data_IF_329851566689
#
_entry.id   IF_329851566689
#
_cell.length_a   1.000
_cell.length_b   1.000
_cell.length_c   1.000
_cell.angle_alpha   90.00
_cell.angle_beta   90.00
_cell.angle_gamma   90.00
#
_symmetry.space_group_name_H-M   'P 1'
#
loop_
_entity.id
_entity.type
_entity.pdbx_description
1 polymer ?
#
# COMPACT_ATOMS: atom_id res chain seq x y z
N UNK A 1 -9.65 -39.95 -11.96
CA UNK A 1 -8.73 -38.98 -12.64
C UNK A 1 -8.20 -37.96 -11.83
N UNK A 2 -8.41 -38.18 -10.67
CA UNK A 2 -8.19 -37.34 -9.65
C UNK A 2 -6.55 -36.84 -8.99
N UNK A 3 -5.64 -38.30 -9.21
CA UNK A 3 -4.59 -38.50 -8.73
C UNK A 3 -3.61 -37.59 -8.98
N UNK A 4 -3.66 -37.85 -10.07
CA UNK A 4 -2.24 -36.74 -10.92
C UNK A 4 -2.05 -35.37 -10.95
N UNK A 5 -3.67 -34.60 -10.58
CA UNK A 5 -3.19 -32.89 -9.95
C UNK A 5 -2.79 -32.63 -9.06
N UNK A 6 -3.44 -33.63 -7.73
CA UNK A 6 -2.71 -33.11 -6.28
C UNK A 6 -1.04 -33.37 -6.40
N UNK A 7 -0.72 -34.24 -7.01
CA UNK A 7 1.09 -34.21 -7.14
C UNK A 7 1.47 -33.42 -7.76
N UNK A 8 0.99 -32.81 -8.60
CA UNK A 8 1.76 -31.30 -10.19
C UNK A 8 1.56 -30.38 -8.84
N UNK A 9 0.89 -29.97 -8.40
CA UNK A 9 0.20 -28.72 -6.82
C UNK A 9 1.69 -29.17 -6.40
N UNK A 10 2.03 -29.88 -5.59
CA UNK A 10 2.75 -30.26 -3.98
C UNK A 10 4.30 -30.20 -5.11
N UNK A 11 4.43 -30.87 -5.99
CA UNK A 11 5.75 -30.28 -6.54
C UNK A 11 5.85 -28.90 -6.94
N UNK A 12 4.76 -28.08 -7.91
CA UNK A 12 5.27 -26.76 -7.86
C UNK A 12 4.86 -26.24 -6.49
N UNK A 13 4.36 -26.23 -5.45
CA UNK A 13 4.78 -26.15 -3.78
C UNK A 13 6.04 -25.77 -3.38
N UNK A 14 6.65 -27.22 -3.24
CA UNK A 14 7.71 -27.12 -3.19
C UNK A 14 8.87 -26.72 -4.07
N UNK A 15 9.27 -26.40 -5.59
CA UNK A 15 9.52 -25.99 -6.33
C UNK A 15 9.89 -24.33 -5.63
N UNK A 16 8.73 -23.61 -5.47
CA UNK A 16 8.57 -22.03 -5.04
C UNK A 16 9.10 -22.37 -3.63
N UNK A 17 9.38 -22.89 -2.64
CA UNK A 17 9.41 -22.89 -1.51
C UNK A 17 11.56 -23.03 -1.87
N UNK A 18 11.41 -24.11 -2.07
CA UNK A 18 13.22 -24.27 -2.95
C UNK A 18 13.81 -22.85 -3.37
N UNK A 19 12.74 -22.22 -4.05
CA UNK A 19 13.64 -21.32 -4.75
C UNK A 19 13.55 -19.75 -4.03
N UNK A 20 13.06 -19.56 -2.79
CA UNK A 20 12.54 -19.03 -2.32
C UNK A 20 13.94 -17.91 -2.29
N UNK A 21 15.11 -18.31 -1.63
CA UNK A 21 15.85 -17.61 -1.04
C UNK A 21 17.13 -17.70 -2.35
N UNK A 22 17.19 -17.93 -3.68
CA UNK A 22 17.50 -17.47 -4.41
C UNK A 22 16.74 -16.48 -5.33
N UNK A 23 15.57 -16.21 -5.05
CA UNK A 23 14.51 -15.06 -5.72
C UNK A 23 14.39 -13.77 -4.66
N UNK A 24 14.53 -14.32 -3.39
CA UNK A 24 15.00 -13.09 -2.70
C UNK A 24 16.34 -12.17 -2.58
N UNK A 25 17.72 -13.47 -3.20
CA UNK A 25 18.79 -12.66 -3.25
C UNK A 25 18.60 -11.89 -4.57
N UNK A 26 18.14 -12.06 -5.61
CA UNK A 26 17.81 -11.43 -6.79
C UNK A 26 16.66 -10.12 -7.02
N UNK A 27 15.72 -10.01 -5.86
CA UNK A 27 15.21 -8.82 -5.33
C UNK A 27 16.17 -7.93 -5.10
N UNK A 28 17.21 -8.41 -4.07
CA UNK A 28 18.12 -7.41 -3.16
C UNK A 28 19.65 -7.13 -3.79
N UNK A 29 19.86 -7.59 -5.15
CA UNK A 29 20.60 -7.52 -6.44
C UNK A 29 20.36 -6.08 -7.33
N UNK A 30 20.81 -4.66 -7.52
CA UNK A 30 19.99 -3.90 -8.41
C UNK A 30 20.66 -4.56 -9.85
N UNK A 31 21.86 -5.45 -9.93
CA UNK A 31 22.56 -5.21 -11.40
C UNK A 31 21.56 -6.61 -11.75
N UNK A 32 20.41 -7.34 -11.13
CA UNK A 32 20.08 -8.96 -11.28
C UNK A 32 18.90 -8.36 -12.20
N UNK A 33 18.55 -9.21 -13.29
CA UNK A 33 17.33 -8.73 -14.16
C UNK A 33 16.32 -9.21 -13.12
N UNK A 34 15.23 -7.73 -13.22
CA UNK A 34 14.16 -8.30 -12.46
C UNK A 34 12.92 -9.50 -12.85
N UNK A 35 12.54 -9.61 -11.67
CA UNK A 35 11.57 -10.93 -11.57
C UNK A 35 10.63 -11.18 -12.41
N UNK A 36 10.25 -11.43 -13.08
CA UNK A 36 9.07 -12.28 -14.19
C UNK A 36 7.38 -11.87 -13.31
N UNK A 37 6.53 -12.08 -13.83
CA UNK A 37 5.07 -12.25 -13.02
C UNK A 37 5.13 -13.83 -12.20
N UNK A 38 5.40 -14.53 -13.15
CA UNK A 38 5.79 -16.12 -12.57
C UNK A 38 6.70 -16.42 -11.03
N UNK A 39 7.55 -15.84 -11.49
CA UNK A 39 8.69 -15.59 -10.34
C UNK A 39 8.45 -14.84 -9.00
N UNK A 40 7.41 -13.65 -9.51
CA UNK A 40 6.81 -13.04 -8.57
C UNK A 40 5.53 -14.04 -7.81
N UNK A 41 5.06 -14.65 -8.13
CA UNK A 41 3.99 -15.89 -8.07
C UNK A 41 4.50 -16.74 -6.71
N UNK A 42 5.68 -17.52 -7.43
CA UNK A 42 6.67 -18.22 -7.11
C UNK A 42 7.26 -17.84 -5.72
N UNK A 43 7.99 -16.37 -5.79
CA UNK A 43 8.65 -15.84 -4.38
C UNK A 43 7.30 -15.58 -3.41
N UNK A 44 6.20 -15.08 -4.21
CA UNK A 44 4.86 -14.69 -2.91
C UNK A 44 4.64 -15.99 -2.42
N UNK A 45 4.73 -17.34 -2.98
CA UNK A 45 4.21 -18.90 -2.60
C UNK A 45 5.13 -19.33 -1.52
N UNK A 46 6.32 -18.90 -1.63
CA UNK A 46 7.83 -19.42 -0.75
C UNK A 46 7.32 -18.57 0.32
N UNK A 47 7.85 -17.36 0.35
CA UNK A 47 7.36 -16.22 1.13
C UNK A 47 6.30 -16.66 2.52
N UNK A 48 5.03 -16.59 1.76
CA UNK A 48 3.77 -16.98 2.68
C UNK A 48 4.55 -18.09 3.39
N UNK A 49 4.92 -19.43 2.77
CA UNK A 49 5.10 -20.61 3.50
C UNK A 49 5.83 -20.57 4.57
N UNK A 50 7.18 -19.77 4.75
CA UNK A 50 8.03 -19.77 5.44
C UNK A 50 7.69 -18.53 6.80
N UNK A 51 6.66 -17.41 6.30
CA UNK A 51 6.56 -17.09 7.40
C UNK A 51 4.85 -17.48 7.98
N UNK A 52 4.36 -18.16 7.78
CA UNK A 52 3.39 -19.05 7.95
C UNK A 52 4.25 -20.12 9.10
N UNK A 53 5.18 -20.53 8.62
CA UNK A 53 6.28 -21.70 9.80
C UNK A 53 6.83 -20.41 10.69
N UNK A 54 7.08 -19.45 10.42
CA UNK A 54 7.83 -18.70 11.68
C UNK A 54 7.08 -17.21 11.49
N UNK A 55 6.03 -16.95 11.83
CA UNK A 55 5.33 -15.73 12.13
C UNK A 55 5.77 -14.52 12.62
N UNK A 56 7.12 -14.92 13.36
CA UNK A 56 7.63 -13.40 13.99
C UNK A 56 9.09 -13.38 13.19
N UNK A 57 9.35 -14.28 12.34
CA UNK A 57 10.93 -14.27 12.18
C UNK A 57 11.43 -12.90 11.44
N UNK A 58 10.28 -12.22 10.53
CA UNK A 58 10.95 -11.23 9.83
C UNK A 58 9.97 -10.25 9.46
N UNK A 59 10.18 -9.25 9.89
CA UNK A 59 9.04 -8.02 9.32
C UNK A 59 9.68 -7.32 8.32
N UNK A 60 10.81 -7.67 7.52
CA UNK A 60 11.11 -7.43 6.19
C UNK A 60 10.46 -8.06 5.36
N UNK A 61 10.49 -9.34 5.55
CA UNK A 61 9.55 -10.38 4.69
C UNK A 61 8.22 -10.57 4.58
N UNK A 62 7.34 -9.88 6.08
CA UNK A 62 5.96 -9.60 5.67
C UNK A 62 5.83 -8.25 4.75
N UNK A 63 6.85 -7.31 5.06
CA UNK A 63 6.82 -6.27 4.33
C UNK A 63 6.65 -6.16 2.83
N UNK A 64 7.69 -7.52 2.13
CA UNK A 64 8.18 -7.54 1.25
C UNK A 64 6.74 -8.83 0.42
N UNK A 65 6.31 -9.58 1.55
CA UNK A 65 5.14 -10.00 1.03
C UNK A 65 3.48 -8.84 0.98
N UNK A 66 3.81 -7.87 1.40
CA UNK A 66 2.43 -6.74 1.12
C UNK A 66 3.32 -6.49 -0.03
N UNK A 67 4.13 -6.39 -0.53
CA UNK A 67 4.47 -5.96 -1.24
C UNK A 67 4.07 -6.39 -3.29
N UNK A 68 4.75 -7.80 -2.86
CA UNK A 68 4.17 -8.77 -3.83
C UNK A 68 2.68 -8.73 -4.13
N UNK A 69 1.73 -8.70 -2.70
CA UNK A 69 0.40 -8.42 -3.00
C UNK A 69 0.24 -7.19 -3.88
N UNK A 70 0.42 -6.35 -3.73
CA UNK A 70 0.05 -5.05 -4.46
C UNK A 70 0.53 -5.41 -6.09
N UNK A 71 1.60 -5.91 -6.06
CA UNK A 71 2.24 -5.75 -7.73
C UNK A 71 1.17 -7.12 -7.98
N UNK A 72 1.06 -7.83 -7.80
CA UNK A 72 0.19 -9.55 -8.16
C UNK A 72 -1.23 -8.78 -7.87
N UNK A 73 -1.64 -7.63 -8.14
CA UNK A 73 -3.26 -7.75 -7.78
C UNK A 73 -3.61 -8.26 -6.44
N UNK A 74 -2.77 -8.80 -5.39
CA UNK A 74 -3.89 -9.87 -4.99
C UNK A 74 -4.31 -8.47 -2.95
N UNK A 75 -4.66 -8.26 -3.34
CA UNK A 75 -5.58 -7.28 -2.41
C UNK A 75 -5.71 -8.07 -0.49
N UNK A 76 -5.92 -9.12 -0.62
CA UNK A 76 -6.24 -9.79 0.56
C UNK A 76 -4.93 -10.53 1.02
N UNK A 77 -3.90 -10.58 0.35
CA UNK A 77 -2.16 -11.11 0.53
C UNK A 77 -1.84 -9.79 1.09
N UNK A 78 -2.01 -8.30 0.51
CA UNK A 78 -1.30 -7.25 0.67
C UNK A 78 -2.05 -7.13 1.60
N UNK A 79 -3.00 -7.07 2.50
CA UNK A 79 -3.76 -6.95 3.69
C UNK A 79 -3.33 -7.73 4.89
N UNK A 80 -3.08 -8.85 4.94
CA UNK A 80 -2.74 -10.12 5.84
C UNK A 80 -1.83 -9.47 5.97
N UNK A 81 -0.60 -9.60 5.15
CA UNK A 81 0.52 -9.36 5.50
C UNK A 81 1.34 -8.08 5.96
N UNK A 82 0.47 -6.90 5.77
CA UNK A 82 1.10 -5.90 6.66
C UNK A 82 0.32 -5.45 7.39
N UNK A 83 -1.08 -6.69 7.64
CA UNK A 83 -1.72 -6.72 9.42
C UNK A 83 -0.89 -6.91 9.98
N UNK A 84 -0.10 -8.09 9.43
CA UNK A 84 0.88 -9.18 10.34
C UNK A 84 2.12 -8.14 10.86
N UNK A 85 3.22 -7.45 9.03
CA UNK A 85 4.06 -6.61 9.70
C UNK A 85 3.53 -5.38 10.93
N UNK A 86 2.17 -5.07 10.74
CA UNK A 86 2.49 -3.59 11.97
C UNK A 86 2.10 -4.31 13.24
N UNK A 87 1.22 -5.66 13.01
CA UNK A 87 1.55 -5.78 14.42
C UNK A 87 2.72 -6.35 15.74
N UNK A 88 3.98 -6.35 14.68
CA UNK A 88 5.32 -6.90 15.08
C UNK A 88 6.08 -6.01 15.35
N UNK A 89 5.67 -4.76 14.37
CA UNK A 89 6.39 -3.61 14.53
C UNK A 89 5.19 -1.95 14.42
N UNK A 90 4.48 -1.32 15.61
CA UNK A 90 3.61 -0.70 15.49
C UNK A 90 4.48 0.68 14.46
N UNK A 91 5.50 0.80 15.19
CA UNK A 91 6.86 1.86 15.20
C UNK A 91 7.33 1.69 13.82
N UNK A 92 6.68 1.21 13.42
CA UNK A 92 7.46 1.14 11.46
C UNK A 92 6.83 1.59 10.61
N UNK A 93 7.24 2.77 10.18
CA UNK A 93 6.26 3.52 9.10
C UNK A 93 6.25 2.89 7.77
N UNK A 94 6.94 1.78 7.36
CA UNK A 94 6.45 1.07 5.96
C UNK A 94 5.63 -0.06 6.08
N UNK A 95 5.38 -0.32 8.03
CA UNK A 95 4.30 -1.01 8.16
C UNK A 95 3.19 -0.33 7.93
N UNK A 96 3.15 0.35 8.99
CA UNK A 96 2.03 1.70 9.16
C UNK A 96 0.98 2.03 7.97
N UNK A 97 1.95 2.66 7.00
CA UNK A 97 1.56 2.86 6.48
C UNK A 97 1.08 1.70 4.98
N UNK A 98 1.85 0.93 4.68
CA UNK A 98 1.64 -0.01 4.37
C UNK A 98 0.21 -0.66 4.27
N UNK A 99 -0.42 -1.10 5.50
CA UNK A 99 -1.07 -1.16 6.30
C UNK A 99 -2.56 -0.61 6.08
N UNK A 100 -2.26 0.75 6.48
CA UNK A 100 -2.98 2.09 6.21
C UNK A 100 -3.76 1.59 4.57
N UNK A 101 -2.41 1.93 3.48
CA UNK A 101 -3.08 1.59 1.91
C UNK A 101 -3.67 0.52 1.81
N UNK A 102 -3.54 -0.79 2.68
CA UNK A 102 -4.24 -2.09 2.24
C UNK A 102 -5.46 -2.21 2.33
N UNK A 103 -5.67 -1.55 3.71
CA UNK A 103 -7.37 -1.30 3.97
C UNK A 103 -7.83 -0.49 3.78
N UNK A 104 -7.14 1.08 2.78
CA UNK A 104 -8.18 1.68 1.83
C UNK A 104 -8.50 1.36 0.64
N UNK A 105 -7.53 0.32 0.10
CA UNK A 105 -7.43 -0.45 -1.70
C UNK A 105 -8.84 -0.77 -0.99
N UNK A 106 -9.14 -1.52 -0.18
CA UNK A 106 -10.42 -2.69 -0.12
C UNK A 106 -11.64 -1.94 0.67
N UNK A 107 -11.76 -0.39 1.33
CA UNK A 107 -12.83 0.15 1.37
C UNK A 107 -13.06 -0.82 2.67
N UNK A 108 -11.86 -0.84 3.59
CA UNK A 108 -12.23 -1.14 5.43
C UNK A 108 -11.92 0.42 5.89
N UNK A 109 -13.15 0.58 6.63
CA UNK A 109 -13.28 1.85 7.57
C UNK A 109 -12.03 1.64 8.63
N UNK A 110 -11.46 0.48 8.85
CA UNK A 110 -10.27 0.69 9.80
C UNK A 110 -8.92 1.40 8.87
N UNK A 111 -8.97 1.78 7.83
CA UNK A 111 -8.07 2.61 6.75
C UNK A 111 -8.28 3.77 7.24
N UNK A 112 -9.12 4.75 7.38
CA UNK A 112 -9.45 5.84 7.30
C UNK A 112 -9.09 6.14 8.96
N UNK A 113 -9.24 5.30 9.76
CA UNK A 113 -9.50 5.59 11.44
C UNK A 113 -7.59 5.99 11.37
N UNK A 114 -7.02 4.04 10.73
CA UNK A 114 -5.48 4.21 11.05
C UNK A 114 -4.67 5.45 10.33
N UNK A 115 -5.25 5.84 9.27
CA UNK A 115 -4.67 7.20 8.60
C UNK A 115 -4.59 8.29 9.47
N UNK A 116 -5.95 8.42 10.12
CA UNK A 116 -5.88 9.83 11.36
C UNK A 116 -4.76 9.60 12.47
N UNK A 117 -5.29 8.05 13.29
CA UNK A 117 -4.45 7.95 13.96
C UNK A 117 -2.72 8.09 13.94
N UNK A 118 -2.21 7.98 12.37
CA UNK A 118 -1.11 8.13 12.02
C UNK A 118 -0.47 9.50 12.16
N UNK A 119 -1.52 10.71 11.66
CA UNK A 119 -1.63 11.78 11.24
C UNK A 119 -1.18 12.50 12.74
N UNK A 120 -1.77 11.99 13.81
CA UNK A 120 -2.09 12.68 15.38
C UNK A 120 -0.40 12.00 15.81
N UNK A 121 0.19 11.45 15.28
CA UNK A 121 1.52 10.62 16.16
C UNK A 121 2.25 11.40 15.76
N UNK A 122 2.11 12.63 14.74
CA UNK A 122 3.27 13.48 14.40
C UNK A 122 4.66 12.83 13.26
N UNK A 123 4.20 11.44 12.72
CA UNK A 123 5.10 10.58 12.28
C UNK A 123 4.90 11.17 10.84
N UNK A 124 4.18 12.10 10.66
CA UNK A 124 3.88 13.06 8.74
C UNK A 124 4.99 13.33 8.05
N UNK A 125 5.29 12.21 7.05
CA UNK A 125 5.63 12.54 6.09
C UNK A 125 4.59 12.47 4.64
N UNK A 126 5.42 12.93 3.69
CA UNK A 126 4.86 13.17 2.42
C UNK A 126 3.76 12.23 1.82
N UNK A 127 4.26 10.81 2.13
CA UNK A 127 2.84 9.38 1.76
C UNK A 127 1.84 9.93 2.70
N UNK A 128 2.45 9.66 4.14
CA UNK A 128 1.05 9.95 4.44
C UNK A 128 0.08 11.15 4.55
N UNK A 129 0.46 11.98 4.32
CA UNK A 129 -0.38 13.31 4.07
C UNK A 129 -0.96 13.34 2.65
N UNK A 130 -0.51 12.67 1.36
CA UNK A 130 -1.26 12.44 0.34
C UNK A 130 -2.15 11.27 0.38
N UNK A 131 -1.83 10.28 1.78
CA UNK A 131 -2.84 9.47 1.46
C UNK A 131 -4.01 10.01 2.19
N UNK A 132 -3.83 10.75 3.42
CA UNK A 132 -4.78 10.98 4.04
C UNK A 132 -5.88 12.20 3.32
N UNK A 133 -5.04 13.06 2.65
CA UNK A 133 -5.89 13.69 1.56
C UNK A 133 -6.13 13.20 0.83
N UNK A 134 -6.45 12.06 0.28
CA UNK A 134 -7.08 11.25 -0.83
C UNK A 134 -8.34 10.58 0.31
N UNK A 135 -8.28 9.72 1.29
CA UNK A 135 -8.73 9.49 1.94
C UNK A 135 -10.01 10.41 2.95
N UNK A 136 -9.64 11.84 2.75
CA UNK A 136 -10.56 13.12 2.86
C UNK A 136 -11.43 13.24 1.96
N UNK A 137 -10.80 13.36 0.80
CA UNK A 137 -11.78 13.69 -0.32
C UNK A 137 -12.42 12.68 -0.74
N UNK A 138 -12.33 11.16 -0.27
CA UNK A 138 -12.98 10.04 -0.66
C UNK A 138 -14.38 10.61 0.27
N UNK A 139 -14.36 11.23 1.91
CA UNK A 139 -15.42 10.94 2.62
C UNK A 139 -15.80 12.72 2.34
N UNK A 140 -15.81 13.54 1.16
CA UNK A 140 -16.29 14.10 0.88
C UNK A 140 -15.73 15.56 1.89
N UNK A 141 -14.51 15.34 2.74
CA UNK A 141 -14.07 15.87 3.74
C UNK A 141 -13.10 17.35 2.60
N UNK A 142 -13.70 17.76 1.76
CA UNK A 142 -12.84 18.51 0.68
C UNK A 142 -11.87 19.63 1.58
N UNK A 143 -12.44 20.61 2.35
CA UNK A 143 -11.23 21.37 3.11
C UNK A 143 -9.92 20.66 3.92
N UNK A 144 -10.54 19.65 4.35
CA UNK A 144 -9.20 18.77 5.02
C UNK A 144 -8.18 18.17 3.89
N UNK A 145 -8.66 17.76 2.62
CA UNK A 145 -8.21 17.48 2.01
C UNK A 145 -7.11 18.17 0.72
N UNK A 146 -7.63 19.48 0.42
CA UNK A 146 -7.09 20.58 -0.16
C UNK A 146 -5.81 21.33 0.99
N UNK A 147 -6.04 21.24 2.25
CA UNK A 147 -5.23 21.58 2.83
C UNK A 147 -3.93 20.86 2.92
N UNK A 148 -4.29 19.50 2.99
CA UNK A 148 -3.40 18.57 3.41
C UNK A 148 -2.49 18.56 2.30
N UNK A 149 -2.87 18.27 0.84
CA UNK A 149 -2.11 18.41 -0.53
C UNK A 149 -1.78 19.95 -0.79
N UNK A 150 -2.34 20.97 -0.77
CA UNK A 150 -1.25 22.17 -0.56
C UNK A 150 -0.09 22.28 0.38
N UNK A 151 -0.11 21.23 1.54
CA UNK A 151 0.88 21.42 2.43
C UNK A 151 1.99 20.30 1.65
N UNK A 152 1.34 19.05 1.33
CA UNK A 152 2.16 18.35 0.47
C UNK A 152 2.94 19.05 -0.61
N UNK A 153 2.50 19.97 -1.64
CA UNK A 153 3.16 20.32 -3.05
C UNK A 153 4.17 21.57 -2.34
N UNK A 154 3.99 22.34 -1.01
CA UNK A 154 5.17 23.09 -0.58
C UNK A 154 6.14 22.40 -0.36
N UNK A 155 5.70 21.35 0.06
CA UNK A 155 7.07 20.26 0.85
C UNK A 155 8.01 20.00 -0.15
N UNK A 156 7.61 19.57 -1.30
CA UNK A 156 7.84 18.56 -2.99
C UNK A 156 9.17 19.63 -3.03
N UNK A 157 10.00 19.34 -3.76
CA UNK A 157 10.96 19.80 -5.22
C UNK A 157 10.11 20.37 -6.21
N UNK A 158 10.30 21.13 -6.82
CA UNK A 158 10.00 22.02 -7.80
C UNK A 158 10.05 21.13 -9.28
N UNK A 159 10.93 20.57 -9.27
CA UNK A 159 11.47 19.48 -10.08
C UNK A 159 10.70 17.85 -9.64
N UNK A 160 9.49 17.79 -8.84
CA UNK A 160 8.77 16.45 -8.38
C UNK A 160 8.14 16.27 -9.29
N UNK A 161 8.21 15.14 -9.76
CA UNK A 161 6.83 14.54 -10.91
C UNK A 161 5.65 14.08 -10.25
N UNK A 162 5.61 14.01 -8.93
CA UNK A 162 4.18 13.94 -7.98
C UNK A 162 3.31 15.54 -7.99
N UNK A 163 4.20 16.11 -8.58
CA UNK A 163 3.59 18.08 -8.17
C UNK A 163 2.13 17.59 -9.06
N UNK A 164 2.42 17.42 -10.14
CA UNK A 164 1.07 17.40 -11.22
C UNK A 164 0.15 16.57 -11.14
N UNK A 165 0.37 15.54 -10.26
CA UNK A 165 -0.72 14.23 -9.73
C UNK A 165 -1.38 15.12 -8.73
N UNK A 166 -0.54 15.90 -7.89
CA UNK A 166 -1.53 16.75 -6.46
C UNK A 166 -1.89 17.97 -7.08
N UNK A 167 -1.51 19.02 -7.60
CA UNK A 167 -2.23 20.16 -8.28
C UNK A 167 -3.40 19.50 -8.76
N UNK A 168 -3.20 18.53 -9.86
CA UNK A 168 -5.04 17.51 -10.74
C UNK A 168 -5.89 17.16 -9.34
N UNK A 169 -5.34 16.56 -8.21
CA UNK A 169 -6.30 16.71 -7.60
C UNK A 169 -6.66 17.68 -6.77
N UNK A 170 -5.92 18.78 -6.36
CA UNK A 170 -6.56 19.41 -6.17
C UNK A 170 -7.75 20.33 -6.65
N UNK A 171 -6.81 20.32 -7.90
CA UNK A 171 -8.47 20.80 -8.71
C UNK A 171 -9.30 20.33 -9.11
N UNK A 172 -9.72 18.93 -8.56
CA UNK A 172 -11.08 18.29 -8.78
C UNK A 172 -11.80 18.49 -7.48
N UNK A 173 -10.87 18.49 -6.12
CA UNK A 173 -11.89 18.81 -4.90
C UNK A 173 -12.11 20.03 -5.18
N UNK A 174 -11.57 21.31 -5.21
CA UNK A 174 -12.04 22.39 -5.54
C UNK A 174 -13.49 22.45 -6.28
N UNK A 175 -13.12 21.85 -7.40
CA UNK A 175 -14.36 21.63 -8.12
C UNK A 175 -16.02 21.36 -7.51
N UNK A 176 -15.42 20.38 -6.85
CA UNK A 176 -16.30 19.29 -6.07
C UNK A 176 -16.86 20.41 -4.59
N UNK A 177 -15.67 20.93 -3.93
CA UNK A 177 -16.26 21.89 -3.23
C UNK A 177 -17.32 22.84 -3.23
N UNK A 178 -17.00 23.19 -4.77
CA UNK A 178 -17.90 24.43 -5.07
C UNK A 178 -19.72 23.92 -5.89
N UNK A 179 -18.95 23.14 -5.82
CA UNK A 179 -20.88 22.14 -6.48
C UNK A 179 -21.22 21.74 -4.94
N UNK A 180 -20.82 21.53 -4.47
CA UNK A 180 -21.82 21.30 -3.04
C UNK A 180 -22.26 22.63 -2.05
N UNK A 181 -21.38 23.79 -2.50
CA UNK A 181 -21.62 25.14 -1.98
C UNK A 181 -21.52 25.94 -2.92
N UNK A 182 -22.44 25.97 -4.09
CA UNK A 182 -22.98 26.87 -4.78
C UNK A 182 -22.79 28.01 -4.05
N UNK A 183 -22.06 29.28 -4.58
CA UNK A 183 -22.15 30.20 -3.78
C UNK A 183 -23.76 30.92 -3.61
N UNK A 184 -24.10 31.15 -2.87
CA UNK A 184 -25.37 32.02 -2.15
C UNK A 184 -25.71 32.74 -2.90
N UNK A 185 -24.87 33.71 -3.30
CA UNK A 185 -24.86 34.97 -4.05
C UNK A 185 -25.07 35.22 -5.37
N UNK A 186 -26.31 34.56 -5.35
CA UNK A 186 -26.67 35.13 -7.37
C UNK A 186 -28.14 35.39 -6.87
N UNK A 187 -28.55 36.05 -5.93
CA UNK A 187 -30.20 36.71 -5.86
C UNK A 187 -30.56 38.03 -5.02
N UNK A 188 -30.00 38.86 -6.11
CA UNK A 188 -30.72 40.29 -5.01
C UNK A 188 -32.18 40.60 -5.36
#
# INVERSE_FOLDING_TARGET
>A
YSQTGHYQQVQRWQQAVAQTPALLARVQDPKAQPLDEDELRRLALGLRTTLWQNPDASIEDWLMLGRLGRVLDNAAMATQAYARAYALAPDNDSAAFGYAEALLRVSDPRGDALVRQLMESQRVNDRLLNLYALSASEQAHFSEALTAWRLLLKRLPPDDTRRAVIEHHINQTEQRLTHEHPAVDAQG
#
